data_IF_829870431928
#
_entry.id   IF_829870431928
#
_cell.length_a   1.000
_cell.length_b   1.000
_cell.length_c   1.000
_cell.angle_alpha   90.00
_cell.angle_beta   90.00
_cell.angle_gamma   90.00
#
_symmetry.space_group_name_H-M   'P 1'
#
loop_
_entity.id
_entity.type
_entity.pdbx_description
1 polymer ?
#
# COMPACT_ATOMS: atom_id res chain seq x y z
N UNK A 1 -19.20 7.76 5.82
CA UNK A 1 -18.73 8.64 4.84
C UNK A 1 -18.15 8.11 3.27
N UNK A 2 -17.01 7.08 2.79
CA UNK A 2 -17.05 6.67 1.95
C UNK A 2 -17.62 5.80 1.37
N UNK A 3 -18.83 5.31 1.93
CA UNK A 3 -19.78 3.97 1.58
C UNK A 3 -21.25 4.30 1.55
N UNK A 4 -21.12 5.46 2.05
CA UNK A 4 -22.56 6.34 1.57
C UNK A 4 -22.59 7.52 0.74
N UNK A 5 -23.39 8.34 0.14
CA UNK A 5 -23.53 9.62 -0.37
C UNK A 5 -23.16 9.33 -2.03
N UNK A 6 -23.82 8.49 -2.63
CA UNK A 6 -23.03 7.77 -4.14
C UNK A 6 -24.57 8.81 -5.22
N UNK A 7 -25.30 9.10 -4.28
CA UNK A 7 -26.84 9.69 -5.28
C UNK A 7 -27.02 11.01 -5.04
N UNK A 8 -27.54 11.80 -5.33
CA UNK A 8 -28.14 13.68 -5.30
C UNK A 8 -28.23 14.12 -4.18
N UNK A 9 -29.00 12.92 -3.14
CA UNK A 9 -29.31 13.22 -1.79
C UNK A 9 -28.50 13.21 -1.23
N UNK A 10 -28.57 14.29 0.39
CA UNK A 10 -27.92 15.12 1.18
C UNK A 10 -27.79 13.43 2.09
N UNK A 11 -26.75 12.96 2.24
CA UNK A 11 -26.52 12.03 3.37
C UNK A 11 -26.06 12.14 4.87
N UNK A 12 -26.54 11.28 5.87
CA UNK A 12 -25.73 11.50 7.21
C UNK A 12 -25.18 9.94 7.33
N UNK A 13 -23.89 10.37 8.73
CA UNK A 13 -23.20 9.39 9.03
C UNK A 13 -23.25 9.58 10.60
N UNK A 14 -23.86 8.81 11.53
CA UNK A 14 -24.01 8.11 12.70
C UNK A 14 -23.00 7.50 13.21
N UNK A 15 -22.26 7.89 13.94
CA UNK A 15 -21.38 7.13 15.05
C UNK A 15 -21.32 7.19 16.44
N UNK A 16 -21.89 5.93 16.52
CA UNK A 16 -22.23 5.46 17.99
C UNK A 16 -20.44 4.36 18.56
N UNK A 17 -20.54 4.57 19.87
CA UNK A 17 -19.45 3.71 20.40
C UNK A 17 -19.93 3.37 21.98
N UNK A 18 -19.60 1.94 22.08
CA UNK A 18 -20.42 2.01 23.72
C UNK A 18 -18.92 1.88 24.71
N UNK A 19 -17.62 2.08 24.47
CA UNK A 19 -16.44 2.34 24.75
C UNK A 19 -15.99 3.62 25.21
N UNK A 20 -15.64 3.22 26.32
CA UNK A 20 -15.10 4.60 27.37
C UNK A 20 -13.94 4.68 27.18
N UNK A 21 -13.29 4.32 26.09
CA UNK A 21 -12.00 4.99 26.10
C UNK A 21 -11.44 5.64 25.22
N UNK A 22 -11.00 6.58 26.15
CA UNK A 22 -10.14 8.09 25.65
C UNK A 22 -9.07 8.05 24.50
N UNK A 23 -8.96 7.16 23.98
CA UNK A 23 -8.16 6.64 22.79
C UNK A 23 -9.29 6.36 21.43
N UNK A 24 -10.37 5.57 22.08
CA UNK A 24 -11.61 5.81 20.89
C UNK A 24 -12.30 7.01 20.77
N UNK A 25 -12.64 7.65 22.11
CA UNK A 25 -13.20 8.65 21.52
C UNK A 25 -12.32 9.88 21.00
N UNK A 26 -11.27 10.02 21.32
CA UNK A 26 -10.59 10.77 20.26
C UNK A 26 -10.21 11.02 19.13
N UNK A 27 -10.48 9.10 18.89
CA UNK A 27 -10.39 9.37 17.05
C UNK A 27 -11.85 9.41 16.67
N UNK A 28 -13.28 9.12 17.39
CA UNK A 28 -14.24 9.95 16.80
C UNK A 28 -14.24 10.98 16.71
N UNK A 29 -14.12 11.79 17.75
CA UNK A 29 -13.47 12.90 17.75
C UNK A 29 -12.90 13.73 16.82
N UNK A 30 -11.71 13.10 15.98
CA UNK A 30 -10.91 13.48 15.14
C UNK A 30 -11.66 12.89 13.68
N UNK A 31 -12.53 11.82 13.18
CA UNK A 31 -13.14 11.56 12.10
C UNK A 31 -14.24 12.89 12.09
N UNK A 32 -14.59 13.02 13.18
CA UNK A 32 -16.06 14.59 12.89
C UNK A 32 -15.32 15.48 12.95
N UNK A 33 -14.46 16.00 13.49
CA UNK A 33 -14.13 17.07 12.80
C UNK A 33 -13.22 17.66 11.34
N UNK A 34 -12.79 16.60 10.90
CA UNK A 34 -12.07 16.37 9.69
C UNK A 34 -12.55 15.41 8.54
N UNK A 35 -12.76 16.00 7.36
CA UNK A 35 -13.27 15.94 6.03
C UNK A 35 -12.40 15.18 5.23
N UNK A 36 -10.68 15.48 5.41
CA UNK A 36 -10.04 15.19 4.34
C UNK A 36 -9.46 13.75 5.12
N UNK A 37 -9.18 13.22 3.56
CA UNK A 37 -9.13 11.36 4.37
C UNK A 37 -7.73 10.84 4.02
N UNK A 38 -6.69 12.27 3.66
CA UNK A 38 -5.11 11.93 4.43
C UNK A 38 -4.91 12.20 5.88
N UNK A 39 -5.36 13.28 5.70
CA UNK A 39 -5.34 14.02 7.43
C UNK A 39 -5.67 12.68 8.42
N UNK A 40 -7.24 12.22 8.09
CA UNK A 40 -7.15 10.90 9.49
C UNK A 40 -6.35 9.75 8.97
N UNK A 41 -6.00 9.18 7.53
CA UNK A 41 -4.73 8.40 7.32
C UNK A 41 -3.84 8.53 8.18
N UNK A 42 -3.23 9.99 7.88
CA UNK A 42 -2.15 10.30 9.22
C UNK A 42 -2.20 9.94 10.26
N UNK A 43 -3.38 10.30 11.11
CA UNK A 43 -3.57 10.24 12.76
C UNK A 43 -4.18 8.52 12.88
N UNK A 44 -4.39 8.27 12.01
CA UNK A 44 -4.74 6.36 11.64
C UNK A 44 -3.72 6.24 12.49
N UNK A 45 -2.58 6.23 11.39
CA UNK A 45 -0.87 6.01 11.44
C UNK A 45 -0.36 5.82 12.74
N UNK A 46 -0.60 7.23 12.92
CA UNK A 46 0.31 7.87 14.00
C UNK A 46 -0.53 6.84 15.80
N UNK A 47 -1.82 6.68 15.63
CA UNK A 47 -2.56 6.31 17.02
C UNK A 47 -2.70 5.24 16.68
N UNK A 48 -2.70 4.44 15.65
CA UNK A 48 -2.94 2.71 15.63
C UNK A 48 -1.57 2.25 15.27
N UNK A 49 -0.20 2.80 14.67
CA UNK A 49 0.82 2.43 13.90
C UNK A 49 0.85 1.97 12.42
N UNK A 50 1.48 1.44 11.73
CA UNK A 50 1.90 0.86 10.46
C UNK A 50 1.05 -0.94 10.31
N UNK A 51 -0.01 -1.04 11.71
CA UNK A 51 -0.17 -2.59 11.50
C UNK A 51 1.20 -3.21 11.33
N UNK A 52 0.49 -4.57 11.10
CA UNK A 52 1.37 -5.72 10.19
C UNK A 52 1.40 -5.56 9.24
N UNK A 53 2.16 -5.19 8.96
CA UNK A 53 2.96 -5.12 7.13
C UNK A 53 2.54 -6.54 6.47
N UNK A 54 2.79 -7.43 7.33
CA UNK A 54 3.19 -9.21 6.89
C UNK A 54 2.17 -10.13 8.34
N UNK A 55 0.96 -9.58 8.39
CA UNK A 55 0.19 -10.49 9.23
C UNK A 55 0.01 -11.34 7.98
N UNK A 56 0.33 -11.97 8.33
CA UNK A 56 0.34 -13.73 7.99
C UNK A 56 -1.11 -13.81 6.76
N UNK A 57 -0.29 -14.11 5.63
CA UNK A 57 -1.36 -14.22 4.42
C UNK A 57 -2.47 -13.43 4.04
N UNK A 58 -1.96 -12.44 3.41
CA UNK A 58 -2.91 -11.70 2.52
C UNK A 58 -3.73 -12.82 1.52
N UNK A 59 -4.01 -13.04 1.90
CA UNK A 59 -4.87 -14.15 0.21
C UNK A 59 -4.74 -13.55 -1.05
N UNK A 60 -3.56 -13.34 -2.16
CA UNK A 60 -3.72 -12.75 -3.00
C UNK A 60 -2.03 -11.93 -3.76
N UNK A 61 -1.52 -11.76 -2.52
CA UNK A 61 0.39 -11.78 -2.74
C UNK A 61 1.14 -13.17 -3.10
N UNK A 62 1.13 -13.21 -4.58
CA UNK A 62 1.99 -14.65 -5.08
C UNK A 62 2.93 -14.57 -3.82
N UNK A 63 3.86 -14.93 -2.88
CA UNK A 63 4.91 -15.13 -2.30
C UNK A 63 6.17 -15.02 -3.15
N UNK A 64 6.57 -14.10 -3.36
CA UNK A 64 8.06 -13.76 -3.78
C UNK A 64 8.52 -14.42 -3.54
N UNK A 65 8.73 -16.35 -4.12
CA UNK A 65 9.87 -17.43 -3.65
C UNK A 65 11.26 -16.36 -3.48
N UNK A 66 11.87 -15.14 -4.13
CA UNK A 66 12.93 -14.86 -4.35
C UNK A 66 13.39 -13.64 -3.75
N UNK A 67 12.56 -12.99 -3.45
CA UNK A 67 12.86 -11.56 -3.27
C UNK A 67 11.77 -10.87 -2.10
N UNK A 68 12.38 -10.23 -0.96
CA UNK A 68 11.98 -9.37 0.44
C UNK A 68 11.91 -8.16 -0.02
N UNK A 69 10.79 -7.90 -0.65
CA UNK A 69 10.14 -6.36 -0.81
C UNK A 69 10.65 -5.51 0.71
N UNK A 70 11.05 -5.61 1.69
CA UNK A 70 11.26 -5.01 2.88
C UNK A 70 12.53 -4.77 2.58
N UNK A 71 13.11 -5.36 1.94
CA UNK A 71 15.05 -4.99 1.71
C UNK A 71 15.32 -3.49 0.91
N UNK A 72 14.96 -2.66 1.93
CA UNK A 72 15.01 -1.28 0.99
C UNK A 72 16.58 -1.21 0.46
N UNK A 73 17.71 -1.62 0.91
CA UNK A 73 18.88 -1.75 0.86
C UNK A 73 19.46 -2.42 -0.66
N UNK A 74 18.67 -3.34 -1.01
CA UNK A 74 18.59 -4.36 -2.13
C UNK A 74 17.91 -3.49 -3.48
N UNK A 75 16.56 -2.86 -2.93
CA UNK A 75 16.16 -2.07 -3.84
C UNK A 75 16.44 -1.03 -4.54
N UNK A 76 17.55 -0.18 -3.65
CA UNK A 76 18.27 0.89 -3.92
C UNK A 76 19.57 0.88 -4.62
N UNK A 77 19.91 -0.42 -4.45
CA UNK A 77 20.94 -1.07 -5.37
C UNK A 77 20.74 -1.72 -6.22
N UNK A 78 19.58 -2.22 -6.70
CA UNK A 78 19.37 -2.69 -8.01
C UNK A 78 18.39 -1.08 -8.72
N UNK A 79 17.92 -0.25 -8.05
CA UNK A 79 17.59 1.31 -8.92
C UNK A 79 19.13 1.73 -9.35
N UNK A 80 20.11 1.45 -8.48
CA UNK A 80 21.81 2.29 -8.61
C UNK A 80 22.39 1.48 -10.12
N UNK A 81 22.55 0.43 -9.81
CA UNK A 81 22.63 -0.44 -10.96
C UNK A 81 22.12 -0.37 -12.19
N UNK A 82 20.83 0.01 -12.28
CA UNK A 82 19.82 0.03 -13.40
C UNK A 82 20.32 1.28 -14.21
N UNK A 83 20.38 2.11 -13.48
CA UNK A 83 20.66 3.54 -14.18
C UNK A 83 22.19 3.97 -14.61
N UNK A 84 23.41 2.82 -13.99
CA UNK A 84 24.58 3.07 -14.63
C UNK A 84 24.59 2.18 -15.90
N UNK A 85 23.66 1.31 -16.19
CA UNK A 85 23.41 0.10 -16.97
C UNK A 85 22.72 0.97 -18.46
N UNK A 86 21.91 1.88 -18.18
CA UNK A 86 21.10 2.84 -19.11
C UNK A 86 22.20 3.56 -19.64
N UNK A 87 22.71 4.12 -19.01
CA UNK A 87 23.91 5.46 -18.80
C UNK A 87 25.01 4.63 -20.13
N UNK A 88 25.56 3.55 -19.69
CA UNK A 88 27.03 3.53 -20.48
C UNK A 88 26.44 2.32 -21.50
N UNK A 89 24.61 1.59 -21.81
CA UNK A 89 24.47 1.18 -22.74
C UNK A 89 23.09 2.18 -23.44
N UNK A 90 23.44 3.02 -24.02
CA UNK A 90 22.04 4.07 -24.48
C UNK A 90 20.93 2.73 -25.46
N UNK A 91 21.12 1.89 -25.91
CA UNK A 91 20.06 0.77 -26.24
C UNK A 91 19.67 -0.59 -25.74
N UNK A 92 20.01 -0.17 -24.47
CA UNK A 92 19.28 -1.16 -23.14
C UNK A 92 17.58 -1.12 -23.66
N UNK A 93 17.14 -2.04 -24.52
CA UNK A 93 15.96 -2.04 -24.56
C UNK A 93 15.35 -2.92 -22.77
N UNK A 94 14.60 -1.90 -21.71
CA UNK A 94 14.29 -2.74 -20.64
C UNK A 94 13.00 -3.29 -21.13
N UNK A 95 12.16 -3.22 -22.19
CA UNK A 95 10.83 -3.69 -22.08
C UNK A 95 11.10 -5.01 -22.91
N UNK A 96 11.96 -5.23 -23.89
CA UNK A 96 11.97 -7.06 -24.33
C UNK A 96 12.76 -7.70 -22.93
N UNK A 97 13.64 -7.36 -22.04
CA UNK A 97 13.96 -7.92 -20.97
C UNK A 97 12.50 -8.24 -19.70
N UNK A 98 11.99 -7.34 -19.91
CA UNK A 98 10.43 -7.50 -18.89
C UNK A 98 9.54 -8.61 -19.49
N UNK A 99 9.59 -8.35 -20.65
CA UNK A 99 8.53 -9.25 -21.56
C UNK A 99 8.80 -10.30 -21.53
N UNK A 100 9.99 -11.29 -21.67
CA UNK A 100 10.87 -12.39 -21.19
C UNK A 100 10.42 -12.87 -20.17
N UNK A 101 10.77 -12.22 -19.25
CA UNK A 101 10.63 -12.51 -17.74
C UNK A 101 8.89 -13.01 -17.25
N UNK A 102 8.45 -11.92 -17.74
CA UNK A 102 6.89 -12.65 -17.79
C UNK A 102 6.36 -14.39 -18.26
N UNK A 103 6.80 -14.32 -19.28
CA UNK A 103 6.90 -15.43 -20.18
C UNK A 103 7.63 -16.75 -19.86
N UNK A 104 8.50 -16.87 -18.78
CA UNK A 104 9.30 -17.55 -18.53
C UNK A 104 8.55 -18.32 -16.91
N UNK A 105 7.65 -16.90 -16.00
CA UNK A 105 6.82 -17.38 -14.77
C UNK A 105 6.12 -17.67 -15.18
N UNK A 106 5.07 -18.14 -16.14
CA UNK A 106 3.82 -18.22 -16.32
C UNK A 106 3.97 -19.87 -17.14
N UNK A 107 5.79 -20.78 -17.02
CA UNK A 107 6.27 -21.61 -17.50
C UNK A 107 6.40 -22.73 -16.22
N UNK A 108 6.91 -21.59 -15.25
CA UNK A 108 7.21 -22.26 -13.91
C UNK A 108 5.51 -22.52 -13.00
N UNK A 109 4.93 -22.55 -13.23
CA UNK A 109 3.41 -22.68 -12.56
C UNK A 109 2.94 -23.47 -13.26
N UNK A 110 3.01 -24.23 -14.16
CA UNK A 110 1.89 -25.23 -14.18
C UNK A 110 2.73 -26.75 -13.71
#
# INVERSE_FOLDING_TARGET
RGRIGRGQQQSYCYLFTSSDNAKALDRLNFITKHSNNLKIARYDLKTRGPGEIFSTFQHGFPSLKLANLSNAKLISLSQKILKTIINDCPNFDLKTLIQSSQATLSTITN
#
